data_IF_078473779068
#
_entry.id   IF_078473779068
#
_cell.length_a   1.000
_cell.length_b   1.000
_cell.length_c   1.000
_cell.angle_alpha   90.00
_cell.angle_beta   90.00
_cell.angle_gamma   90.00
#
_symmetry.space_group_name_H-M   'P 1'
#
loop_
_entity.id
_entity.type
_entity.pdbx_description
1 polymer ?
#
# COMPACT_ATOMS: atom_id res chain seq x y z
N UNK A 1 21.84 7.98 -4.71
CA UNK A 1 20.29 7.99 -3.85
C UNK A 1 19.81 8.37 -4.43
N UNK A 2 18.57 7.35 -4.88
CA UNK A 2 17.27 7.96 -4.99
C UNK A 2 16.18 8.18 -3.86
N UNK A 3 15.95 9.17 -3.47
CA UNK A 3 14.71 9.29 -2.28
C UNK A 3 13.43 9.04 -3.31
N UNK A 4 12.56 7.96 -2.57
CA UNK A 4 10.98 7.93 -2.96
C UNK A 4 10.33 8.65 -1.41
N UNK A 5 9.41 9.68 -2.01
CA UNK A 5 8.19 10.08 -1.17
C UNK A 5 7.13 9.31 -1.33
N UNK A 6 6.34 8.82 -0.12
CA UNK A 6 4.96 8.84 -0.13
C UNK A 6 4.27 9.64 0.43
N UNK A 7 3.64 10.16 -0.26
CA UNK A 7 2.57 11.29 -0.09
C UNK A 7 0.72 11.05 0.36
N UNK A 8 0.27 11.63 1.30
CA UNK A 8 -0.73 11.25 1.54
C UNK A 8 -1.01 10.14 2.49
N UNK A 9 0.15 9.70 3.29
CA UNK A 9 0.12 8.68 4.25
C UNK A 9 -0.57 9.42 5.58
N UNK A 10 -1.91 8.94 6.36
CA UNK A 10 -2.43 9.69 7.47
C UNK A 10 -2.10 9.04 8.66
N UNK A 11 -2.21 9.84 9.82
CA UNK A 11 -1.02 9.08 11.11
C UNK A 11 -1.66 7.97 11.19
N UNK A 12 -2.76 7.37 11.19
CA UNK A 12 -3.32 6.12 12.01
C UNK A 12 -2.59 5.07 11.19
N UNK A 13 -2.47 5.22 9.88
CA UNK A 13 -1.45 4.44 9.17
C UNK A 13 0.11 4.63 9.55
N UNK A 14 -0.03 5.89 10.06
CA UNK A 14 1.86 5.84 9.96
C UNK A 14 2.20 5.57 11.20
N UNK A 15 1.07 5.42 12.62
CA UNK A 15 1.21 4.74 13.60
C UNK A 15 1.45 3.10 13.63
N UNK A 16 0.51 2.80 12.47
CA UNK A 16 0.62 0.85 12.50
C UNK A 16 1.98 0.72 11.93
N UNK A 17 2.48 1.46 10.64
CA UNK A 17 3.70 1.13 10.61
C UNK A 17 5.16 0.91 11.38
N UNK A 18 4.77 2.28 11.97
CA UNK A 18 5.94 2.41 13.49
C UNK A 18 5.65 1.05 14.74
N UNK A 19 4.42 1.29 14.69
CA UNK A 19 4.34 0.01 15.78
C UNK A 19 4.78 -1.12 14.83
N UNK A 20 4.69 -1.97 13.95
CA UNK A 20 5.04 -3.28 13.17
C UNK A 20 6.74 -3.07 12.66
N UNK A 21 7.19 -2.08 12.75
CA UNK A 21 8.86 -1.47 12.80
C UNK A 21 9.42 -1.93 13.81
N UNK A 22 8.76 -1.54 15.18
CA UNK A 22 9.00 -1.82 16.29
C UNK A 22 9.25 -3.56 16.67
N UNK A 23 8.21 -3.96 16.04
CA UNK A 23 8.05 -6.06 16.67
C UNK A 23 9.12 -5.83 16.02
N UNK A 24 9.42 -6.00 14.57
CA UNK A 24 10.63 -6.13 13.28
C UNK A 24 12.08 -5.92 14.25
N UNK A 25 12.07 -4.64 15.36
CA UNK A 25 13.39 -4.31 15.20
C UNK A 25 14.22 -3.86 14.01
N UNK A 26 13.04 -2.79 13.17
CA UNK A 26 13.47 -2.03 11.82
C UNK A 26 13.25 -0.61 11.94
N UNK A 27 13.57 0.15 11.31
CA UNK A 27 13.26 1.45 10.93
C UNK A 27 11.91 1.71 10.28
N UNK A 28 11.14 2.50 10.49
CA UNK A 28 9.84 2.69 9.29
C UNK A 28 9.94 2.78 8.34
N UNK A 29 11.22 3.47 7.75
CA UNK A 29 11.71 3.24 6.46
C UNK A 29 11.45 1.68 5.75
N UNK A 30 12.72 0.57 6.58
CA UNK A 30 13.19 -0.14 6.26
C UNK A 30 11.85 -0.92 6.28
N UNK A 31 10.69 -0.84 7.09
CA UNK A 31 9.69 -1.64 7.33
C UNK A 31 8.67 -1.32 5.86
N UNK A 32 8.31 0.01 5.64
CA UNK A 32 7.57 0.13 4.42
C UNK A 32 8.37 -0.29 2.75
N UNK A 33 9.91 -0.20 3.25
CA UNK A 33 10.13 -0.96 1.91
C UNK A 33 10.03 -2.47 2.08
N UNK A 34 10.26 -3.13 3.21
CA UNK A 34 9.74 -4.31 2.96
C UNK A 34 8.12 -4.33 2.57
N UNK A 35 7.13 -3.32 3.12
CA UNK A 35 6.22 -4.03 2.71
C UNK A 35 5.68 -3.62 0.84
N UNK A 36 6.60 -2.67 0.49
CA UNK A 36 6.44 -2.36 -0.86
C UNK A 36 7.09 -3.86 -1.29
N UNK A 37 7.97 -3.96 -1.28
CA UNK A 37 8.80 -5.05 -1.94
C UNK A 37 7.99 -6.32 -1.85
N UNK A 38 7.33 -7.03 -0.38
CA UNK A 38 6.14 -7.89 -0.51
C UNK A 38 5.69 -7.63 -1.75
N UNK A 39 4.67 -6.32 -1.96
CA UNK A 39 3.63 -6.23 -2.84
C UNK A 39 4.38 -6.57 -4.40
N UNK A 40 5.34 -5.99 -4.66
CA UNK A 40 5.84 -6.14 -5.73
C UNK A 40 6.43 -7.54 -6.33
N UNK A 41 6.63 -8.13 -5.25
CA UNK A 41 7.40 -9.96 -5.34
C UNK A 41 5.66 -10.49 -5.51
N UNK A 42 4.35 -9.97 -4.70
CA UNK A 42 3.40 -10.39 -5.22
C UNK A 42 2.40 -9.37 -5.86
N UNK A 43 2.13 -8.60 -7.05
CA UNK A 43 1.49 -7.98 -7.69
C UNK A 43 -0.15 -8.50 -7.58
N UNK A 44 -0.68 -8.70 -7.08
CA UNK A 44 -2.29 -9.35 -6.47
C UNK A 44 -2.83 -9.18 -7.64
N UNK A 45 -3.01 -10.87 -8.17
CA UNK A 45 -4.42 -11.21 -9.06
C UNK A 45 -5.51 -10.37 -8.35
N UNK A 46 -5.38 -9.14 -8.38
CA UNK A 46 -6.59 -8.79 -8.37
C UNK A 46 -7.02 -8.67 -9.86
N UNK A 47 -8.15 -9.50 -10.00
CA UNK A 47 -9.01 -9.58 -11.18
C UNK A 47 -9.69 -8.20 -10.93
N UNK A 48 -9.49 -7.31 -11.13
CA UNK A 48 -9.77 -5.78 -11.69
C UNK A 48 -11.12 -6.38 -11.58
N UNK A 49 -12.28 -6.51 -10.83
CA UNK A 49 -13.43 -6.20 -11.32
C UNK A 49 -13.65 -5.19 -12.39
N UNK A 50 -13.03 -5.45 -13.63
CA UNK A 50 -14.08 -5.10 -14.66
C UNK A 50 -14.91 -3.79 -14.36
N UNK A 51 -14.64 -2.61 -14.31
CA UNK A 51 -15.34 -1.33 -14.10
C UNK A 51 -16.58 -1.39 -15.06
N UNK A 52 -17.38 -2.34 -14.62
CA UNK A 52 -18.83 -2.20 -15.53
C UNK A 52 -19.79 -0.26 -15.32
N UNK A 53 -19.29 0.18 -15.76
CA UNK A 53 -20.07 0.85 -16.31
C UNK A 53 -20.68 0.48 -16.83
N UNK A 54 -21.74 -0.34 -16.85
CA UNK A 54 -23.36 -0.43 -16.93
C UNK A 54 -23.63 1.12 -17.06
N UNK A 55 -23.87 1.66 -18.04
CA UNK A 55 -24.56 3.02 -18.24
C UNK A 55 -25.95 3.03 -17.57
N UNK A 56 -26.30 3.86 -16.90
CA UNK A 56 -28.12 3.68 -16.65
C UNK A 56 -28.89 3.68 -17.70
N UNK A 57 -29.51 2.69 -18.08
CA UNK A 57 -30.41 2.38 -19.21
C UNK A 57 -32.06 2.55 -18.12
N UNK A 58 -32.26 3.43 -18.40
CA UNK A 58 -33.87 3.73 -18.34
C UNK A 58 -34.56 2.71 -19.34
N UNK A 59 -35.52 2.24 -18.39
CA UNK A 59 -36.70 1.97 -18.75
C UNK A 59 -37.68 1.84 -17.48
#
# INVERSE_FOLDING_TARGET
MHMMLIEGMDEPMMRSIRSRAALHGRTPEEEVLTILDNVARRPGIFPMPEWRYTTPFLH
#
